data_IF_396127244604
#
_entry.id   IF_396127244604
#
_cell.length_a   1.000
_cell.length_b   1.000
_cell.length_c   1.000
_cell.angle_alpha   90.00
_cell.angle_beta   90.00
_cell.angle_gamma   90.00
#
_symmetry.space_group_name_H-M   'P 1'
#
loop_
_entity.id
_entity.type
_entity.pdbx_description
1 polymer ?
#
# COMPACT_ATOMS: atom_id res chain seq x y z
N UNK A 1 -18.40 11.46 -10.05
CA UNK A 1 -17.73 10.12 -10.64
C UNK A 1 -16.38 9.62 -10.37
N UNK A 2 -15.84 10.44 -9.63
CA UNK A 2 -14.38 10.08 -9.79
C UNK A 2 -14.05 9.56 -8.16
N UNK A 3 -14.76 9.62 -7.61
CA UNK A 3 -14.31 8.88 -6.06
C UNK A 3 -14.51 7.24 -6.27
N UNK A 4 -13.12 6.96 -5.51
CA UNK A 4 -13.35 5.10 -5.47
C UNK A 4 -14.29 5.12 -4.61
N UNK A 5 -14.92 3.66 -5.03
CA UNK A 5 -16.30 3.28 -4.15
C UNK A 5 -15.52 3.22 -2.67
N UNK A 6 -14.52 3.45 -2.15
CA UNK A 6 -13.29 2.53 -1.27
C UNK A 6 -12.80 4.22 -0.48
N UNK A 7 -12.66 4.73 0.16
CA UNK A 7 -11.76 5.65 0.56
C UNK A 7 -10.03 5.53 1.55
N UNK A 8 -9.16 6.23 1.25
CA UNK A 8 -7.91 5.81 1.10
C UNK A 8 -7.80 5.28 2.99
N UNK A 9 -8.77 5.26 3.99
CA UNK A 9 -8.73 4.77 4.76
C UNK A 9 -9.24 3.86 4.93
N UNK A 10 -10.43 3.09 4.60
CA UNK A 10 -10.87 1.95 3.83
C UNK A 10 -10.01 1.18 3.69
N UNK A 11 -9.78 1.47 2.33
CA UNK A 11 -8.83 0.34 2.05
C UNK A 11 -7.32 0.05 2.70
N UNK A 12 -6.81 1.03 3.38
CA UNK A 12 -5.62 0.57 4.09
C UNK A 12 -6.09 -0.17 5.01
N UNK A 13 -6.78 0.35 5.72
CA UNK A 13 -7.65 -0.70 6.85
C UNK A 13 -7.48 -1.99 6.52
N UNK A 14 -8.28 -2.34 5.21
CA UNK A 14 -8.37 -3.75 4.47
C UNK A 14 -6.93 -4.36 4.18
N UNK A 15 -6.26 -3.72 3.55
CA UNK A 15 -4.82 -3.84 3.41
C UNK A 15 -4.58 -4.70 4.70
N UNK A 16 -4.37 -3.80 5.98
CA UNK A 16 -3.68 -4.73 7.28
C UNK A 16 -4.46 -5.63 7.66
N UNK A 17 -6.07 -5.51 7.72
CA UNK A 17 -6.44 -7.17 7.52
C UNK A 17 -5.71 -8.37 6.64
N UNK A 18 -5.87 -8.12 5.36
CA UNK A 18 -5.46 -8.83 4.62
C UNK A 18 -3.70 -9.27 4.80
N UNK A 19 -2.59 -8.32 5.50
CA UNK A 19 -1.32 -8.18 5.96
C UNK A 19 -1.62 -9.08 7.29
N UNK A 20 -2.37 -9.20 8.32
CA UNK A 20 -2.54 -9.75 9.26
C UNK A 20 -2.81 -11.13 9.12
N UNK A 21 -3.99 -11.44 8.07
CA UNK A 21 -4.26 -12.59 7.69
C UNK A 21 -3.00 -13.37 6.98
N UNK A 22 -1.93 -12.61 6.16
CA UNK A 22 -0.77 -13.37 5.49
C UNK A 22 0.07 -13.94 6.63
N UNK A 23 0.25 -13.10 7.20
CA UNK A 23 1.49 -13.16 9.04
C UNK A 23 0.90 -15.00 9.53
N UNK A 24 -0.28 -14.94 9.37
CA UNK A 24 -1.19 -15.74 10.34
C UNK A 24 -0.58 -16.81 9.32
N UNK A 25 -0.56 -16.80 7.83
CA UNK A 25 -0.63 -18.59 6.24
C UNK A 25 1.12 -18.05 6.74
N UNK A 26 1.32 -17.89 6.95
CA UNK A 26 3.59 -17.63 6.28
C UNK A 26 3.57 -18.47 8.34
N UNK A 27 2.79 -18.20 9.08
CA UNK A 27 2.96 -19.32 10.58
C UNK A 27 2.88 -20.58 10.04
N UNK A 28 1.71 -20.66 10.01
CA UNK A 28 1.30 -22.06 9.68
C UNK A 28 1.88 -22.82 8.77
N UNK A 29 2.38 -21.96 7.42
CA UNK A 29 3.24 -22.52 6.51
C UNK A 29 4.85 -22.90 7.21
N UNK A 30 5.22 -22.17 8.04
CA UNK A 30 6.69 -22.63 8.84
C UNK A 30 6.63 -23.78 9.88
N UNK A 31 5.21 -23.90 10.73
CA UNK A 31 4.59 -24.96 11.58
C UNK A 31 5.31 -26.00 10.59
N UNK A 32 4.24 -26.19 9.54
CA UNK A 32 4.11 -27.23 8.34
C UNK A 32 5.74 -27.77 7.77
N UNK A 33 6.48 -26.52 7.21
CA UNK A 33 7.60 -27.31 7.08
C UNK A 33 8.38 -27.49 8.05
N UNK A 34 8.36 -27.08 9.26
CA UNK A 34 9.54 -27.44 10.48
C UNK A 34 8.68 -29.21 10.63
N UNK A 35 7.43 -29.38 10.81
CA UNK A 35 6.89 -30.71 11.16
C UNK A 35 7.49 -31.52 10.08
N UNK A 36 7.34 -31.10 8.48
CA UNK A 36 7.74 -32.16 7.40
C UNK A 36 9.32 -32.46 6.90
N UNK A 37 10.14 -31.40 7.89
CA UNK A 37 11.62 -31.43 7.62
C UNK A 37 11.88 -32.65 8.81
N UNK A 38 11.02 -33.21 9.89
CA UNK A 38 11.35 -34.14 10.33
C UNK A 38 10.91 -35.36 9.38
N UNK A 39 10.43 -35.40 8.80
CA UNK A 39 9.96 -36.88 7.45
C UNK A 39 10.94 -36.63 6.86
N UNK A 40 12.11 -35.56 6.64
CA UNK A 40 13.20 -35.35 5.23
C UNK A 40 12.40 -34.58 4.15
N UNK A 41 11.35 -34.06 4.15
CA UNK A 41 10.36 -33.95 3.01
C UNK A 41 10.62 -32.04 2.93
N UNK A 42 11.32 -32.16 1.96
CA UNK A 42 11.40 -30.33 1.62
C UNK A 42 10.19 -29.68 1.23
N UNK A 43 9.73 -29.02 1.36
CA UNK A 43 8.43 -28.14 1.32
C UNK A 43 8.69 -26.76 0.86
N UNK A 44 9.00 -26.02 -0.35
CA UNK A 44 9.65 -24.99 -0.76
C UNK A 44 8.39 -24.22 -0.20
N UNK A 45 9.33 -22.51 0.23
CA UNK A 45 8.06 -21.58 0.63
C UNK A 45 7.50 -21.21 -0.66
N UNK A 46 5.97 -21.04 0.04
CA UNK A 46 5.08 -20.35 -1.49
C UNK A 46 5.17 -18.96 -1.87
N UNK A 47 5.37 -19.49 -3.23
CA UNK A 47 5.90 -18.16 -4.16
C UNK A 47 4.77 -17.33 -4.32
N UNK A 48 3.52 -17.63 -4.37
CA UNK A 48 2.33 -17.13 -4.40
C UNK A 48 2.05 -16.45 -2.87
N UNK A 49 2.79 -16.94 -1.87
CA UNK A 49 2.79 -15.54 -0.65
C UNK A 49 3.41 -14.74 -0.87
N UNK A 50 4.61 -14.83 -1.41
CA UNK A 50 5.58 -13.97 -1.44
C UNK A 50 5.57 -12.94 -2.65
N UNK A 51 4.41 -13.74 -3.56
CA UNK A 51 4.24 -12.65 -4.42
C UNK A 51 3.20 -11.50 -4.11
N UNK A 52 1.63 -12.09 -3.56
CA UNK A 52 1.05 -11.34 -2.85
C UNK A 52 1.39 -10.43 -1.37
N UNK A 53 2.30 -10.89 -0.72
CA UNK A 53 3.16 -9.61 0.09
C UNK A 53 4.06 -8.15 -0.81
N UNK A 54 4.44 -8.71 -1.97
CA UNK A 54 4.68 -7.62 -2.62
C UNK A 54 3.92 -6.86 -3.33
N UNK A 55 3.07 -7.45 -3.67
CA UNK A 55 1.60 -6.73 -4.38
C UNK A 55 0.80 -6.17 -3.02
N UNK A 56 0.41 -6.45 -2.15
CA UNK A 56 0.16 -5.58 -0.99
C UNK A 56 1.10 -4.32 -0.60
N UNK A 57 2.27 -4.58 -0.72
CA UNK A 57 3.31 -3.51 -0.55
C UNK A 57 3.37 -2.42 -1.59
N UNK A 58 3.10 -2.77 -2.93
CA UNK A 58 2.95 -1.64 -3.97
C UNK A 58 1.31 -1.21 -3.65
N UNK A 59 0.34 -1.70 -3.20
CA UNK A 59 -0.99 -1.22 -3.23
C UNK A 59 -1.09 0.30 -2.31
N UNK A 60 -0.12 -0.55 -1.38
CA UNK A 60 0.06 0.24 0.20
C UNK A 60 0.55 1.47 -0.05
N UNK A 61 1.56 1.48 -0.57
CA UNK A 61 2.02 2.64 -1.57
C UNK A 61 1.15 3.31 -2.33
N UNK A 62 0.38 3.06 -2.94
CA UNK A 62 -0.67 3.93 -3.90
C UNK A 62 -1.41 4.46 -2.56
N UNK A 63 -2.18 3.60 -1.93
CA UNK A 63 -3.43 4.66 -1.03
C UNK A 63 -2.58 5.56 -0.12
N UNK A 64 -1.38 5.50 0.03
CA UNK A 64 -0.60 6.25 1.19
C UNK A 64 -0.37 7.43 0.43
N UNK A 65 -0.70 7.12 -1.32
CA UNK A 65 -0.18 8.49 -2.00
C UNK A 65 -1.46 9.41 -1.82
N UNK A 66 -2.22 8.33 -2.39
CA UNK A 66 -3.81 9.08 -2.13
C UNK A 66 -4.08 9.33 -1.35
N UNK A 67 -3.88 9.25 -0.02
CA UNK A 67 -4.09 9.80 1.51
C UNK A 67 -3.40 11.15 1.87
N UNK A 68 -2.43 10.96 1.32
CA UNK A 68 -1.33 12.16 1.40
C UNK A 68 -1.90 13.31 0.50
N UNK A 69 -2.31 13.31 -1.03
CA UNK A 69 -2.84 13.66 -1.54
C UNK A 69 -4.80 14.60 -0.87
N UNK A 70 -5.22 13.51 -0.42
CA UNK A 70 -6.50 14.02 0.33
C UNK A 70 -6.22 14.88 1.56
N UNK A 71 -5.70 14.78 1.78
CA UNK A 71 -5.39 15.60 3.36
C UNK A 71 -4.92 16.69 2.98
N UNK A 72 -3.62 16.72 1.78
CA UNK A 72 -3.60 18.01 1.48
C UNK A 72 -4.36 18.70 0.70
N UNK A 73 -5.36 18.30 0.41
CA UNK A 73 -6.45 19.06 -0.54
C UNK A 73 -7.20 19.19 -0.17
N UNK A 74 -7.85 18.75 1.20
CA UNK A 74 -8.83 19.53 2.10
C UNK A 74 -8.34 20.50 2.57
N UNK A 75 -7.03 20.50 3.19
CA UNK A 75 -6.86 21.31 3.54
C UNK A 75 -6.44 22.91 2.69
N UNK A 76 -5.77 22.94 1.55
CA UNK A 76 -6.23 23.52 0.41
C UNK A 76 -7.34 24.59 0.21
N UNK A 77 -8.52 23.35 0.18
CA UNK A 77 -10.12 23.43 -0.59
C UNK A 77 -10.55 24.33 0.88
N UNK A 78 -10.09 23.88 2.38
CA UNK A 78 -11.15 24.93 3.59
C UNK A 78 -10.13 26.00 3.42
N UNK A 79 -8.79 26.14 3.45
CA UNK A 79 -7.88 27.28 3.29
C UNK A 79 -8.37 28.65 2.70
N UNK A 80 -7.85 29.77 3.64
CA UNK A 80 -8.64 31.13 3.06
C UNK A 80 -7.32 31.43 1.68
N UNK A 81 -7.79 31.47 0.67
CA UNK A 81 -6.94 32.37 -0.87
C UNK A 81 -5.92 33.36 -0.30
N UNK A 82 -5.45 34.14 1.15
CA UNK A 82 -4.82 34.93 1.48
C UNK A 82 -3.66 33.98 2.23
N UNK A 83 -3.79 32.80 2.66
CA UNK A 83 -2.68 31.83 3.80
C UNK A 83 -2.57 31.08 2.36
N UNK A 84 -3.08 30.84 1.25
CA UNK A 84 -2.66 29.44 0.63
C UNK A 84 -1.21 30.29 -0.17
N UNK A 85 -0.03 29.08 -0.52
CA UNK A 85 1.29 29.25 -0.76
C UNK A 85 1.26 28.12 -2.43
N UNK A 86 0.97 28.98 -3.22
CA UNK A 86 0.45 28.20 -4.62
C UNK A 86 1.96 27.44 -5.25
N UNK A 87 2.94 28.06 -4.93
CA UNK A 87 4.18 27.44 -4.85
C UNK A 87 4.64 26.17 -4.04
N UNK A 88 4.35 26.42 -3.22
CA UNK A 88 4.01 24.92 -1.98
C UNK A 88 2.79 23.87 -2.42
N UNK A 89 2.31 24.33 -2.77
CA UNK A 89 1.20 23.20 -3.51
C UNK A 89 1.33 22.58 -4.77
N UNK A 90 2.35 23.21 -5.70
CA UNK A 90 2.96 23.05 -6.82
C UNK A 90 4.07 22.20 -5.98
N UNK A 91 4.95 22.11 -5.59
CA UNK A 91 5.87 21.42 -5.42
C UNK A 91 5.57 20.14 -4.43
N UNK A 92 4.28 20.27 -3.87
CA UNK A 92 3.81 18.92 -3.10
C UNK A 92 3.43 17.82 -4.11
N UNK A 93 2.40 18.63 -5.06
CA UNK A 93 1.43 17.83 -6.20
C UNK A 93 2.67 17.45 -7.36
N UNK A 94 3.88 17.95 -7.46
CA UNK A 94 4.78 17.77 -8.37
C UNK A 94 5.87 16.26 -7.72
N UNK A 95 5.81 16.46 -6.81
CA UNK A 95 6.62 15.18 -5.48
C UNK A 95 5.72 14.11 -5.73
N UNK A 96 4.11 14.60 -5.05
CA UNK A 96 3.33 12.75 -5.10
C UNK A 96 3.41 12.97 -6.70
N UNK A 97 3.38 13.52 -7.71
CA UNK A 97 3.14 12.99 -8.58
C UNK A 97 4.44 11.96 -9.77
N UNK A 98 5.75 12.77 -9.00
CA UNK A 98 6.87 11.68 -9.15
C UNK A 98 7.01 10.81 -8.29
N UNK A 99 6.73 10.41 -7.15
CA UNK A 99 6.31 9.03 -6.55
C UNK A 99 5.44 7.99 -7.18
N UNK A 100 4.37 8.59 -8.12
CA UNK A 100 3.64 7.75 -8.21
C UNK A 100 3.89 7.51 -9.60
N UNK A 101 4.71 8.32 -10.52
CA UNK A 101 4.90 7.39 -11.62
C UNK A 101 6.17 6.51 -11.28
N UNK A 102 7.14 7.00 -10.51
CA UNK A 102 8.04 5.70 -9.96
C UNK A 102 7.74 4.45 -9.83
N UNK A 103 6.17 4.42 -8.83
CA UNK A 103 5.66 3.23 -8.56
C UNK A 103 5.03 2.74 -9.91
N UNK A 104 4.47 3.06 -10.92
CA UNK A 104 4.07 2.59 -11.95
C UNK A 104 4.96 2.24 -12.98
N UNK A 105 6.17 2.31 -12.49
CA UNK A 105 6.95 1.98 -13.45
C UNK A 105 7.59 0.40 -13.11
N UNK A 106 7.64 0.65 -11.10
CA UNK A 106 7.63 -0.79 -11.01
C UNK A 106 6.89 -2.04 -11.03
N UNK A 107 5.47 -1.54 -11.07
CA UNK A 107 4.18 -2.03 -11.49
C UNK A 107 4.28 -2.54 -13.14
N UNK A 108 4.91 -2.08 -14.13
CA UNK A 108 4.95 -2.03 -15.22
C UNK A 108 5.64 -3.84 -15.88
#
# INVERSE_FOLDING_TARGET
>A
PFTSAVSADAALEQIMAMRQLLATMKEEENALRSNLGIFKIDQPASKDLQKLERELDYIQQVWEITKEWEVHWEEWKNGSFKTLKTEVMENTAFALFRKLNKLSKELK
#
